data_IF_519953475548
#
_entry.id   IF_519953475548
#
_cell.length_a   1.000
_cell.length_b   1.000
_cell.length_c   1.000
_cell.angle_alpha   90.00
_cell.angle_beta   90.00
_cell.angle_gamma   90.00
#
_symmetry.space_group_name_H-M   'P 1'
#
loop_
_entity.id
_entity.type
_entity.pdbx_description
1 polymer ?
#
# COMPACT_ATOMS: atom_id res chain seq x y z
N UNK A 1 -21.00 -10.50 -0.47
CA UNK A 1 -19.96 -11.10 -0.51
C UNK A 1 -18.67 -10.21 -1.22
N UNK A 2 -17.97 -9.12 -0.53
CA UNK A 2 -17.54 -8.12 -1.72
C UNK A 2 -15.96 -8.99 -1.86
N UNK A 3 -15.75 -8.21 -3.32
CA UNK A 3 -14.38 -8.85 -3.97
C UNK A 3 -13.58 -9.12 -3.15
N UNK A 4 -12.57 -9.82 -3.25
CA UNK A 4 -11.11 -10.81 -2.15
C UNK A 4 -10.27 -9.69 -1.41
N UNK A 5 -9.54 -10.29 -0.56
CA UNK A 5 -8.69 -8.96 0.81
C UNK A 5 -7.42 -9.05 -0.29
N UNK A 6 -7.14 -9.58 -1.21
CA UNK A 6 -6.17 -10.06 -2.16
C UNK A 6 -5.66 -9.08 -3.39
N UNK A 7 -4.68 -8.32 -3.59
CA UNK A 7 -4.03 -7.38 -4.90
C UNK A 7 -3.43 -8.31 -5.96
N UNK A 8 -3.59 -9.00 -6.91
CA UNK A 8 -2.58 -9.37 -7.76
C UNK A 8 -2.30 -8.92 -8.56
N UNK A 9 -0.81 -8.26 -8.87
CA UNK A 9 -0.66 -7.40 -9.71
C UNK A 9 1.13 -7.98 -10.63
N UNK A 10 0.86 -7.50 -11.68
CA UNK A 10 1.83 -6.99 -12.54
C UNK A 10 2.12 -5.90 -12.87
N UNK A 11 3.24 -5.38 -12.91
CA UNK A 11 3.64 -4.10 -13.28
C UNK A 11 4.17 -4.04 -14.78
N UNK A 12 3.98 -3.06 -15.45
CA UNK A 12 4.21 -3.09 -16.95
C UNK A 12 4.86 -1.63 -17.38
N UNK A 13 5.51 -1.44 -18.60
CA UNK A 13 5.77 -0.21 -18.78
C UNK A 13 5.10 0.09 -20.26
N UNK A 14 3.98 1.20 -19.68
CA UNK A 14 3.19 1.32 -21.03
C UNK A 14 4.33 2.16 -22.01
N UNK A 15 3.39 1.64 -23.54
CA UNK A 15 3.93 2.32 -24.49
C UNK A 15 2.48 3.57 -25.21
N UNK A 16 3.21 3.77 -26.28
CA UNK A 16 2.37 5.28 -26.57
C UNK A 16 0.86 4.50 -27.33
N UNK A 17 0.88 3.63 -27.63
CA UNK A 17 -0.10 2.61 -28.03
C UNK A 17 -1.06 1.76 -27.34
N UNK A 18 -1.16 2.12 -25.68
CA UNK A 18 -1.30 0.93 -24.71
C UNK A 18 -2.68 1.40 -24.31
N UNK A 19 -3.57 2.74 -24.42
CA UNK A 19 -4.44 2.80 -24.55
C UNK A 19 -5.84 2.38 -25.83
N UNK A 20 -5.17 2.11 -26.53
CA UNK A 20 -5.77 2.63 -28.13
C UNK A 20 -5.64 0.53 -28.12
N UNK A 21 -4.45 -0.01 -27.74
CA UNK A 21 -4.83 -1.66 -27.46
C UNK A 21 -5.84 -2.03 -26.63
N UNK A 22 -5.86 -1.52 -25.67
CA UNK A 22 -7.00 -1.93 -24.81
C UNK A 22 -8.16 -1.89 -25.36
N UNK A 23 -8.95 -0.31 -25.81
CA UNK A 23 -10.26 -0.34 -26.32
C UNK A 23 -10.45 -1.08 -27.33
N UNK A 24 -8.65 -1.64 -28.18
CA UNK A 24 -9.34 -2.79 -29.78
C UNK A 24 -9.72 -4.63 -29.26
N UNK A 25 -9.07 -4.63 -27.68
CA UNK A 25 -9.32 -5.65 -27.12
C UNK A 25 -10.75 -5.52 -26.57
N UNK A 26 -11.71 -4.72 -26.47
CA UNK A 26 -12.87 -4.64 -25.83
C UNK A 26 -12.76 -3.88 -24.19
N UNK A 27 -11.89 -3.28 -23.94
CA UNK A 27 -11.57 -2.48 -22.82
C UNK A 27 -12.40 -1.23 -22.48
N UNK A 28 -12.79 -0.95 -21.24
CA UNK A 28 -13.53 0.07 -21.35
C UNK A 28 -12.60 0.99 -20.38
N UNK A 29 -12.42 2.43 -20.50
CA UNK A 29 -12.21 3.24 -19.68
C UNK A 29 -12.96 3.66 -18.47
N UNK A 30 -12.85 3.00 -16.95
CA UNK A 30 -13.36 2.73 -15.99
C UNK A 30 -13.96 4.10 -15.62
N UNK A 31 -12.68 4.95 -14.90
CA UNK A 31 -12.68 6.08 -14.69
C UNK A 31 -11.16 6.73 -14.92
N UNK A 32 -10.82 7.99 -14.58
CA UNK A 32 -9.82 8.72 -15.15
C UNK A 32 -9.36 9.70 -13.35
N UNK A 33 -8.55 9.45 -12.59
CA UNK A 33 -8.29 10.27 -11.17
C UNK A 33 -7.05 10.59 -10.95
N UNK A 34 -7.13 12.03 -10.05
CA UNK A 34 -5.79 12.17 -9.43
C UNK A 34 -5.77 12.48 -8.30
N UNK A 35 -5.21 11.44 -7.90
CA UNK A 35 -4.89 11.61 -5.91
C UNK A 35 -3.26 11.54 -5.89
N UNK A 36 -3.38 12.23 -4.71
CA UNK A 36 -1.67 12.32 -3.72
C UNK A 36 -1.70 10.98 -3.21
N UNK A 37 -0.59 10.34 -3.23
CA UNK A 37 -0.07 9.51 -2.16
C UNK A 37 0.98 10.02 -1.54
N UNK A 38 0.70 9.76 -0.37
CA UNK A 38 1.97 10.18 0.92
C UNK A 38 2.51 8.94 1.59
N UNK A 39 3.68 8.45 1.31
CA UNK A 39 4.03 7.16 2.30
C UNK A 39 5.19 7.45 3.28
N UNK A 40 5.15 6.61 4.19
CA UNK A 40 5.96 6.30 5.13
C UNK A 40 6.24 5.25 5.95
N UNK A 41 7.54 5.25 6.36
CA UNK A 41 8.78 4.40 6.65
C UNK A 41 9.34 4.83 7.67
N UNK A 42 10.47 3.90 8.58
CA UNK A 42 11.32 4.18 8.85
C UNK A 42 12.42 5.26 8.40
N UNK A 43 13.41 5.66 9.19
CA UNK A 43 14.65 6.42 8.16
C UNK A 43 15.45 5.68 7.58
N UNK A 44 15.37 4.14 8.13
CA UNK A 44 16.16 2.70 7.66
C UNK A 44 15.23 2.25 6.90
N UNK A 45 14.18 2.65 6.10
CA UNK A 45 12.88 2.14 5.20
C UNK A 45 12.69 0.72 5.06
N UNK A 46 12.42 0.15 6.84
CA UNK A 46 12.17 -1.03 7.06
C UNK A 46 10.87 -1.76 6.76
N UNK A 47 9.73 -0.98 6.33
CA UNK A 47 8.95 -1.33 5.87
C UNK A 47 8.71 -1.65 4.38
N UNK A 48 9.97 -0.99 3.83
CA UNK A 48 10.08 -1.24 2.03
C UNK A 48 11.10 -2.34 2.11
N UNK A 49 12.05 -2.47 3.20
CA UNK A 49 12.78 -3.97 3.11
C UNK A 49 11.95 -4.82 3.42
N UNK A 50 10.87 -4.88 4.26
CA UNK A 50 9.80 -6.06 4.62
C UNK A 50 8.44 -6.28 3.24
N UNK A 51 8.86 -5.53 2.60
CA UNK A 51 7.88 -5.43 1.41
C UNK A 51 6.73 -5.11 1.76
N UNK A 52 6.47 -3.99 2.23
CA UNK A 52 5.35 -3.57 3.14
C UNK A 52 5.44 -1.86 3.28
N UNK A 53 3.89 -1.35 2.21
CA UNK A 53 3.81 0.16 2.24
C UNK A 53 2.91 0.64 2.63
N UNK A 54 3.36 1.97 3.20
CA UNK A 54 2.11 2.41 3.99
C UNK A 54 2.50 3.46 3.13
N UNK A 55 0.78 3.96 3.02
CA UNK A 55 0.30 5.00 2.53
C UNK A 55 -0.64 6.16 3.13
N UNK A 56 -0.72 7.15 3.06
CA UNK A 56 -1.78 7.91 3.43
C UNK A 56 -2.48 8.77 1.91
N UNK A 57 -3.96 8.19 1.11
CA UNK A 57 -4.29 8.65 -0.08
C UNK A 57 -5.12 10.12 0.11
N UNK A 58 -4.90 11.00 -0.65
CA UNK A 58 -5.72 11.98 -0.40
C UNK A 58 -7.03 11.41 -0.60
N UNK A 59 -7.74 11.89 0.47
CA UNK A 59 -9.51 11.83 0.27
C UNK A 59 -9.98 10.14 0.35
N UNK A 60 -9.16 9.34 0.82
CA UNK A 60 -8.90 8.19 1.01
C UNK A 60 -9.25 7.31 2.44
N UNK A 61 -7.79 8.13 2.54
CA UNK A 61 -7.45 7.85 4.55
C UNK A 61 -5.83 6.78 3.89
N UNK A 62 -5.85 5.82 4.96
CA UNK A 62 -4.90 4.68 5.15
C UNK A 62 -4.45 3.69 4.87
N UNK A 63 -4.10 3.33 4.35
CA UNK A 63 -3.63 1.92 3.35
C UNK A 63 -2.44 1.37 3.84
N UNK A 64 -2.33 -0.20 4.10
CA UNK A 64 -1.08 -0.49 4.50
C UNK A 64 -0.95 -1.96 3.32
N UNK A 65 -0.37 -1.92 2.33
CA UNK A 65 -0.16 -3.27 1.74
C UNK A 65 0.80 -4.14 2.82
N UNK A 66 0.48 -5.39 2.51
CA UNK A 66 1.47 -6.39 2.98
C UNK A 66 1.56 -7.51 2.00
N UNK A 67 3.15 -8.21 2.45
CA UNK A 67 3.41 -9.32 1.36
C UNK A 67 2.17 -10.59 1.71
N UNK A 68 1.87 -11.07 0.91
CA UNK A 68 0.91 -11.87 0.81
C UNK A 68 1.25 -13.56 1.43
N UNK A 69 1.27 -14.37 1.06
CA UNK A 69 2.07 -15.45 1.72
C UNK A 69 3.48 -15.54 1.48
N UNK A 70 3.68 -14.82 2.45
CA UNK A 70 5.07 -14.31 3.09
C UNK A 70 6.38 -16.05 2.07
N UNK A 71 7.58 -15.20 0.96
CA UNK A 71 8.09 -16.33 0.65
C UNK A 71 8.30 -17.73 -0.44
N UNK A 72 6.52 -17.20 -0.68
CA UNK A 72 5.61 -18.07 -2.04
C UNK A 72 5.78 -17.43 -3.31
N UNK A 73 5.53 -15.72 -3.41
CA UNK A 73 5.30 -15.27 -4.63
C UNK A 73 6.95 -14.77 -4.53
N UNK A 74 7.63 -13.75 -5.38
CA UNK A 74 8.17 -12.66 -5.34
C UNK A 74 7.69 -11.30 -4.87
N UNK A 75 8.23 -10.50 -4.42
CA UNK A 75 7.97 -9.50 -4.21
C UNK A 75 7.36 -8.74 -5.35
N UNK A 76 6.50 -7.69 -5.03
CA UNK A 76 5.42 -6.81 -5.70
C UNK A 76 4.64 -7.79 -6.79
N UNK A 77 4.46 -9.10 -5.99
CA UNK A 77 2.97 -9.48 -6.40
C UNK A 77 1.94 -9.76 -5.81
N UNK A 78 1.99 -10.23 -4.62
CA UNK A 78 0.89 -10.62 -4.20
C UNK A 78 0.57 -9.77 -2.69
N UNK A 79 -0.07 -8.78 -2.22
CA UNK A 79 -0.18 -8.09 -1.64
C UNK A 79 -1.89 -7.96 -0.99
N UNK A 80 -1.70 -8.26 0.83
CA UNK A 80 -3.15 -8.19 1.63
C UNK A 80 -3.41 -6.48 1.55
N UNK A 81 -4.30 -6.08 1.39
CA UNK A 81 -4.72 -4.25 1.46
C UNK A 81 -5.12 -4.56 3.15
N UNK A 82 -4.38 -3.65 3.70
CA UNK A 82 -5.19 -3.37 4.48
C UNK A 82 -5.73 -2.06 5.25
N UNK A 83 -6.99 -1.32 5.25
CA UNK A 83 -7.28 0.22 5.40
C UNK A 83 -8.36 0.08 6.58
N UNK A 84 -9.01 -0.39 7.56
CA UNK A 84 -9.00 -0.69 8.64
C UNK A 84 -7.86 0.10 9.67
N UNK A 85 -7.63 0.75 10.16
CA UNK A 85 -6.67 1.50 10.96
C UNK A 85 -6.31 0.79 12.11
N UNK A 86 -7.15 0.06 13.22
CA UNK A 86 -6.64 -0.84 14.25
C UNK A 86 -6.09 -2.06 13.14
N UNK A 87 -6.21 -2.18 12.21
CA UNK A 87 -5.42 -3.48 11.50
C UNK A 87 -3.98 -2.97 11.20
N UNK A 88 -3.65 -1.71 10.45
CA UNK A 88 -3.05 -1.09 10.24
C UNK A 88 -1.62 -1.05 11.26
N UNK A 89 -2.54 -0.48 12.29
CA UNK A 89 -1.59 -0.17 13.54
C UNK A 89 -1.32 -1.48 14.31
N UNK A 90 -1.76 -2.83 14.30
CA UNK A 90 -1.41 -4.64 14.45
C UNK A 90 -0.40 -4.56 14.00
N UNK A 91 -0.68 -4.63 12.56
CA UNK A 91 0.01 -5.01 11.49
C UNK A 91 2.22 -4.11 11.49
N UNK A 92 1.60 -3.38 11.65
CA UNK A 92 2.78 -2.12 11.78
C UNK A 92 3.67 -2.57 13.15
N UNK A 93 3.11 -2.58 13.94
CA UNK A 93 3.92 -2.99 15.18
C UNK A 93 4.29 -4.34 15.43
N UNK A 94 3.79 -5.55 14.93
CA UNK A 94 4.08 -6.46 14.44
C UNK A 94 5.46 -6.44 13.40
N UNK A 95 5.17 -6.03 12.55
CA UNK A 95 6.87 -5.72 11.33
C UNK A 95 7.73 -4.77 11.97
N UNK A 96 7.62 -4.39 12.53
CA UNK A 96 8.66 -2.95 13.69
C UNK A 96 8.54 -3.63 14.44
N UNK A 97 8.63 -4.81 15.13
CA UNK A 97 8.99 -5.45 16.65
C UNK A 97 8.51 -4.63 17.69
N UNK A 98 7.46 -3.75 17.80
CA UNK A 98 6.88 -2.69 19.18
C UNK A 98 5.73 -3.41 19.64
N UNK A 99 5.46 -4.40 19.86
CA UNK A 99 4.53 -5.06 20.15
C UNK A 99 4.53 -5.23 21.90
N UNK A 100 3.00 -4.35 22.19
CA UNK A 100 2.27 -3.34 23.37
C UNK A 100 2.45 -2.19 23.52
N UNK A 101 2.89 -1.44 22.16
CA UNK A 101 2.33 0.14 21.78
C UNK A 101 0.97 0.35 21.79
N UNK A 102 0.64 1.10 22.70
CA UNK A 102 -1.09 0.74 22.95
C UNK A 102 -2.10 0.62 21.73
N UNK A 103 -3.15 0.70 21.79
CA UNK A 103 -4.30 1.52 20.88
C UNK A 103 -4.38 2.13 20.43
N UNK A 104 -4.25 2.78 19.08
CA UNK A 104 -4.88 4.01 18.80
C UNK A 104 -4.72 4.00 16.96
N UNK A 105 -5.09 5.58 16.52
CA UNK A 105 -5.44 5.41 14.79
C UNK A 105 -3.95 5.37 14.24
N UNK A 106 -3.63 5.67 13.02
CA UNK A 106 -2.62 5.02 12.68
C UNK A 106 -1.31 6.10 12.79
N UNK A 107 -2.53 7.92 12.25
CA UNK A 107 -1.52 9.01 13.35
C UNK A 107 -0.83 8.98 14.43
N UNK A 108 -1.72 8.77 15.37
CA UNK A 108 -1.25 9.17 16.97
C UNK A 108 -0.14 7.51 16.66
N UNK A 109 0.30 6.73 15.79
CA UNK A 109 1.32 5.87 15.97
C UNK A 109 2.62 6.11 15.46
N UNK A 110 2.55 7.06 13.98
CA UNK A 110 3.44 7.44 13.21
C UNK A 110 4.92 7.76 14.47
N UNK A 111 4.96 8.55 15.04
CA UNK A 111 6.25 9.02 16.33
C UNK A 111 6.64 7.69 17.17
N UNK A 112 5.15 7.32 17.77
CA UNK A 112 6.03 5.92 18.95
C UNK A 112 6.41 4.90 17.64
N UNK A 113 6.43 4.89 16.52
CA UNK A 113 6.92 3.70 15.77
C UNK A 113 7.84 4.34 14.70
N UNK A 114 8.57 5.42 14.73
CA UNK A 114 10.15 6.33 14.26
C UNK A 114 9.36 6.36 13.01
N UNK A 115 8.27 6.54 12.34
CA UNK A 115 7.56 6.72 10.93
C UNK A 115 7.63 8.13 10.44
N UNK A 116 8.65 8.16 9.30
CA UNK A 116 8.36 9.71 8.81
C UNK A 116 7.57 9.53 7.40
N UNK A 117 7.38 10.63 6.79
CA UNK A 117 7.38 10.67 5.40
C UNK A 117 8.77 10.41 4.57
N UNK A 118 8.87 9.45 3.39
CA UNK A 118 9.73 9.45 2.86
C UNK A 118 9.18 9.70 1.34
N UNK A 119 8.21 9.49 0.93
CA UNK A 119 7.70 10.20 -0.38
C UNK A 119 6.43 11.10 -0.61
N UNK A 120 5.90 11.68 -0.95
CA UNK A 120 4.75 12.08 -1.29
C UNK A 120 4.91 12.89 -3.08
N UNK A 121 3.79 12.47 -4.00
CA UNK A 121 3.45 12.53 -5.22
C UNK A 121 1.90 12.13 -5.97
N UNK A 122 1.60 12.97 -7.01
CA UNK A 122 0.81 12.85 -7.61
C UNK A 122 0.95 11.97 -8.90
N UNK A 123 -0.88 10.73 -8.86
CA UNK A 123 -0.77 9.95 -9.71
C UNK A 123 -1.93 10.43 -10.78
#
# INVERSE_FOLDING_TARGET
MAQGLIEVERKFLPGPGTEERLQELGGTLEHRVTFRDTYYDTPELSLMQADHWLRRREDSGWELKCPGAAGVLGPHTEYKELTAEPAIVAQLCKVLGADGLGAGDVAAMLGPLGLQEVASFVT
#
